data_IF_946500891830
#
_entry.id   IF_946500891830
#
_cell.length_a   1.000
_cell.length_b   1.000
_cell.length_c   1.000
_cell.angle_alpha   90.00
_cell.angle_beta   90.00
_cell.angle_gamma   90.00
#
_symmetry.space_group_name_H-M   'P 1'
#
loop_
_entity.id
_entity.type
_entity.pdbx_description
1 polymer ?
#
# COMPACT_ATOMS: atom_id res chain seq x y z
N UNK A 1 1.28 -0.11 27.37
CA UNK A 1 1.56 0.42 26.16
C UNK A 1 1.02 -0.80 25.26
N UNK A 2 0.43 -1.18 24.07
CA UNK A 2 0.20 -2.01 22.98
C UNK A 2 1.30 -2.26 22.10
N UNK A 3 1.11 -3.84 21.50
CA UNK A 3 1.48 -4.49 20.33
C UNK A 3 1.82 -3.22 19.34
N UNK A 4 0.78 -2.69 18.99
CA UNK A 4 0.83 -1.27 17.87
C UNK A 4 1.38 -0.55 18.23
N UNK A 5 1.41 0.36 19.25
CA UNK A 5 2.36 1.19 20.03
C UNK A 5 3.83 0.90 19.77
N UNK A 6 4.28 -0.70 20.11
CA UNK A 6 5.73 -0.84 20.56
C UNK A 6 6.50 -1.36 18.74
N UNK A 7 5.78 -1.67 18.10
CA UNK A 7 5.69 -1.92 16.63
C UNK A 7 6.14 -0.33 16.22
N UNK A 8 4.72 0.53 16.36
CA UNK A 8 5.24 2.17 15.41
C UNK A 8 6.63 2.60 15.99
N UNK A 9 6.76 2.98 17.42
CA UNK A 9 7.61 3.22 17.86
C UNK A 9 9.16 2.27 17.23
N UNK A 10 9.33 1.09 16.95
CA UNK A 10 10.92 0.57 16.53
C UNK A 10 10.48 0.90 15.61
N UNK A 11 9.77 0.50 14.37
CA UNK A 11 9.86 1.18 13.40
C UNK A 11 9.78 2.77 13.02
N UNK A 12 9.33 3.50 13.93
CA UNK A 12 9.47 5.10 13.74
C UNK A 12 11.31 5.31 14.43
N UNK A 13 11.71 4.58 15.20
CA UNK A 13 13.62 4.86 16.12
C UNK A 13 14.26 4.61 14.73
N UNK A 14 13.82 3.34 13.88
CA UNK A 14 14.79 3.00 12.66
C UNK A 14 14.96 3.86 11.43
N UNK A 15 13.57 4.59 11.56
CA UNK A 15 13.21 5.46 10.29
C UNK A 15 12.66 4.35 9.16
N UNK A 16 12.13 3.44 9.37
CA UNK A 16 11.52 2.28 8.57
C UNK A 16 10.24 3.20 8.16
N UNK A 17 9.66 3.74 8.72
CA UNK A 17 8.02 4.68 8.91
C UNK A 17 8.39 5.57 8.14
N UNK A 18 9.08 6.50 8.10
CA UNK A 18 9.75 7.62 7.54
C UNK A 18 9.93 7.05 5.75
N UNK A 19 10.71 6.58 5.87
CA UNK A 19 10.82 5.66 4.08
C UNK A 19 9.82 5.49 3.42
N UNK A 20 9.22 4.26 4.04
CA UNK A 20 7.33 3.80 3.72
C UNK A 20 6.61 5.28 3.65
N UNK A 21 6.81 6.51 4.42
CA UNK A 21 5.67 7.33 3.84
C UNK A 21 6.33 8.02 2.76
N UNK A 22 7.61 8.38 2.45
CA UNK A 22 7.81 8.86 1.43
C UNK A 22 8.46 8.11 0.10
N UNK A 23 8.20 7.03 0.10
CA UNK A 23 8.72 6.38 -1.00
C UNK A 23 7.67 5.60 -1.51
N UNK A 24 6.21 5.68 -0.77
CA UNK A 24 4.65 5.23 -1.08
C UNK A 24 4.47 6.42 -2.00
N UNK A 25 4.19 7.92 -2.14
CA UNK A 25 4.18 9.08 -3.09
C UNK A 25 4.71 9.01 -4.00
N UNK A 26 6.28 8.92 -4.01
CA UNK A 26 6.97 8.60 -5.77
C UNK A 26 7.02 7.63 -6.35
N UNK A 27 6.66 6.20 -5.63
CA UNK A 27 5.98 5.09 -6.34
C UNK A 27 5.14 5.23 -7.33
N UNK A 28 3.79 5.88 -6.66
CA UNK A 28 2.76 6.56 -6.88
C UNK A 28 2.49 7.26 -8.22
N UNK A 29 3.15 8.44 -8.11
CA UNK A 29 3.44 9.41 -9.29
C UNK A 29 4.38 8.81 -10.40
N UNK A 30 5.83 7.76 -10.18
CA UNK A 30 6.18 7.20 -11.29
C UNK A 30 5.33 5.96 -11.84
N UNK A 31 4.25 5.45 -11.17
CA UNK A 31 3.38 4.55 -11.86
C UNK A 31 2.20 5.06 -12.49
N UNK A 32 1.90 6.48 -12.48
CA UNK A 32 0.85 7.37 -13.14
C UNK A 32 1.48 7.87 -14.16
N UNK A 33 2.41 7.68 -14.21
CA UNK A 33 3.68 8.36 -15.05
C UNK A 33 3.15 7.41 -16.38
N UNK A 34 3.59 6.17 -16.02
CA UNK A 34 3.59 4.98 -17.42
C UNK A 34 1.90 4.42 -17.13
N UNK A 35 1.18 4.74 -16.65
CA UNK A 35 -0.03 4.05 -16.33
C UNK A 35 -0.80 4.51 -17.76
N UNK A 36 -1.56 4.13 -18.56
CA UNK A 36 -2.41 4.32 -19.68
C UNK A 36 -3.46 3.12 -19.89
N UNK A 37 -4.65 3.58 -19.23
CA UNK A 37 -6.20 2.53 -19.51
C UNK A 37 -6.16 2.39 -21.24
N UNK A 38 -5.86 3.40 -22.24
CA UNK A 38 -5.55 3.15 -23.69
C UNK A 38 -4.55 2.18 -23.87
N UNK A 39 -4.09 1.93 -23.60
CA UNK A 39 -2.66 0.78 -24.04
C UNK A 39 -3.25 -0.64 -23.18
N UNK A 40 -4.43 -0.61 -22.97
CA UNK A 40 -5.18 -2.05 -21.90
C UNK A 40 -4.39 -2.13 -20.81
N UNK A 41 -4.14 -1.01 -19.60
CA UNK A 41 -3.70 -0.93 -18.61
C UNK A 41 -4.38 -0.91 -17.74
N UNK A 42 -4.44 -2.20 -16.44
CA UNK A 42 -5.53 -2.52 -15.43
C UNK A 42 -5.42 -2.18 -14.10
N UNK A 43 -5.98 -2.32 -13.31
CA UNK A 43 -5.27 -2.38 -11.67
C UNK A 43 -4.24 -3.40 -11.40
N UNK A 44 -4.26 -4.73 -12.13
CA UNK A 44 -3.25 -5.81 -12.17
C UNK A 44 -1.70 -5.04 -12.26
N UNK A 45 -1.93 -4.14 -13.62
CA UNK A 45 -0.55 -3.65 -13.94
C UNK A 45 -0.17 -2.49 -12.99
N UNK A 46 -1.04 -1.75 -12.27
CA UNK A 46 -1.02 -0.41 -11.49
C UNK A 46 -0.31 -1.14 -10.31
N UNK A 47 -0.98 -2.26 -9.66
CA UNK A 47 -0.48 -3.09 -7.85
C UNK A 47 0.94 -3.43 -8.43
N UNK A 48 1.33 -3.93 -9.92
CA UNK A 48 2.92 -4.71 -9.96
C UNK A 48 3.59 -3.57 -9.91
N UNK A 49 3.52 -2.42 -11.07
CA UNK A 49 3.93 -1.16 -10.96
C UNK A 49 4.57 -0.43 -9.44
N UNK A 50 3.47 -0.54 -9.21
CA UNK A 50 3.40 0.13 -7.31
C UNK A 50 4.43 -0.63 -6.35
N UNK A 51 4.10 -1.69 -6.52
CA UNK A 51 5.06 -2.60 -5.73
C UNK A 51 6.21 -2.79 -6.08
N UNK A 52 6.46 -2.82 -7.19
CA UNK A 52 8.10 -2.94 -8.14
C UNK A 52 8.88 -1.56 -7.39
N UNK A 53 7.78 -0.24 -7.77
CA UNK A 53 8.86 1.01 -7.67
C UNK A 53 8.75 1.37 -5.75
N UNK A 54 8.01 0.70 -5.09
CA UNK A 54 7.95 1.34 -4.10
C UNK A 54 8.96 -0.01 -3.37
N UNK A 55 9.22 -1.23 -3.49
CA UNK A 55 10.49 -2.23 -3.29
C UNK A 55 11.62 -1.56 -3.61
N UNK A 56 11.73 -0.88 -4.87
CA UNK A 56 13.50 -0.41 -5.25
C UNK A 56 13.66 0.53 -4.31
N UNK A 57 12.38 1.99 -4.17
CA UNK A 57 12.50 2.75 -3.60
C UNK A 57 12.82 2.68 -1.63
N UNK A 58 12.20 2.40 -1.30
CA UNK A 58 12.61 1.08 0.25
C UNK A 58 14.10 0.14 -0.02
N UNK A 59 14.34 -0.23 -0.62
CA UNK A 59 15.75 -1.35 -1.00
C UNK A 59 16.83 0.29 -0.71
N UNK A 60 16.51 1.72 -1.75
CA UNK A 60 17.46 3.00 -2.37
C UNK A 60 17.80 3.39 -1.13
N UNK A 61 16.38 3.91 -0.14
CA UNK A 61 16.52 4.49 0.89
C UNK A 61 17.19 4.01 2.18
N UNK A 62 16.85 2.42 2.26
CA UNK A 62 17.73 1.49 3.24
C UNK A 62 18.89 1.13 3.27
N UNK A 63 19.78 1.44 1.95
CA UNK A 63 20.85 0.59 1.46
C UNK A 63 21.14 -0.81 1.06
N UNK A 64 19.51 -1.58 0.94
CA UNK A 64 19.67 -2.33 0.99
C UNK A 64 19.24 -3.40 -0.45
N UNK A 65 19.51 -4.70 -0.92
CA UNK A 65 19.69 -4.97 -2.02
C UNK A 65 21.04 -4.30 -3.70
N UNK A 66 19.88 -3.68 -4.57
CA UNK A 66 20.70 -2.96 -5.43
C UNK A 66 21.77 -2.00 -5.55
N UNK A 67 21.68 -1.26 -3.84
CA UNK A 67 21.88 -0.01 -3.43
C UNK A 67 22.76 -0.43 -2.25
N UNK A 68 23.30 -1.77 -1.94
CA UNK A 68 24.39 -2.08 -0.97
C UNK A 68 25.87 -1.27 -1.94
N UNK A 69 26.43 -0.78 -0.78
CA UNK A 69 28.16 0.14 -0.99
C UNK A 69 28.74 -1.40 -1.07
N UNK A 70 29.23 -1.54 -1.47
CA UNK A 70 30.68 -2.32 -0.95
C UNK A 70 31.62 -1.55 -0.15
N UNK A 71 32.34 -2.59 0.26
CA UNK A 71 33.32 -1.60 1.85
C UNK A 71 34.30 -0.71 0.84
N UNK A 72 34.80 0.52 1.22
CA UNK A 72 35.89 1.50 0.44
C UNK A 72 35.14 1.99 -0.72
N UNK A 73 33.55 2.33 -0.79
CA UNK A 73 32.86 2.89 -1.92
C UNK A 73 32.33 4.35 -2.06
N UNK A 74 33.22 4.63 -0.39
CA UNK A 74 31.39 5.65 0.34
C UNK A 74 31.46 7.28 -0.66
N UNK A 75 32.19 7.42 -1.65
CA UNK A 75 32.18 8.40 -2.73
C UNK A 75 31.35 8.21 -3.88
N UNK A 76 30.94 7.03 -4.04
CA UNK A 76 30.20 6.93 -5.73
C UNK A 76 29.04 6.50 -5.31
N UNK A 77 27.94 6.27 -4.50
CA UNK A 77 27.08 6.17 -3.89
C UNK A 77 25.81 6.92 -4.20
N UNK A 78 26.13 8.37 -4.40
CA UNK A 78 25.10 9.62 -4.28
C UNK A 78 24.81 9.19 -5.52
N UNK A 79 25.47 9.57 -6.93
CA UNK A 79 24.98 8.92 -8.35
C UNK A 79 23.77 7.79 -8.71
N UNK A 80 24.50 6.35 -8.41
CA UNK A 80 23.67 5.56 -8.15
C UNK A 80 22.38 5.63 -7.34
N UNK A 81 22.25 6.52 -6.40
CA UNK A 81 20.84 6.45 -5.27
C UNK A 81 19.82 7.64 -5.90
N UNK A 82 20.64 8.75 -6.69
CA UNK A 82 20.21 9.44 -7.75
C UNK A 82 19.33 8.89 -8.80
N UNK A 83 19.83 7.95 -9.44
CA UNK A 83 19.32 7.06 -10.46
C UNK A 83 18.19 6.61 -10.71
N UNK A 84 17.31 7.31 -11.33
CA UNK A 84 16.05 6.93 -11.84
C UNK A 84 14.64 7.02 -10.92
N UNK A 85 15.17 8.42 -10.46
CA UNK A 85 14.41 9.25 -9.67
C UNK A 85 14.42 10.59 -9.70
N UNK A 86 13.19 11.33 -9.40
CA UNK A 86 13.24 12.63 -9.53
C UNK A 86 14.30 13.19 -8.70
N UNK A 87 14.80 14.81 -8.88
CA UNK A 87 15.87 15.37 -7.70
C UNK A 87 15.17 16.03 -6.67
N UNK A 88 13.91 16.13 -6.68
CA UNK A 88 13.13 16.13 -5.69
C UNK A 88 12.83 15.06 -4.39
N UNK A 89 12.45 13.82 -5.29
CA UNK A 89 12.31 12.37 -4.47
C UNK A 89 13.71 12.15 -4.05
N UNK A 90 15.19 12.22 -4.67
CA UNK A 90 16.60 11.94 -3.87
C UNK A 90 16.82 12.65 -2.49
N UNK A 91 16.30 14.22 -3.24
CA UNK A 91 16.32 15.36 -1.88
C UNK A 91 15.70 15.17 -0.63
N UNK A 92 14.71 14.85 -0.77
CA UNK A 92 13.43 14.13 0.08
C UNK A 92 13.67 12.80 1.17
N UNK A 93 14.67 12.04 0.73
CA UNK A 93 14.91 10.68 0.74
C UNK A 93 15.51 10.34 2.48
N UNK A 94 14.70 9.51 3.27
CA UNK A 94 14.85 9.69 4.66
C UNK A 94 16.68 9.43 4.63
N UNK A 95 17.77 9.86 5.25
CA UNK A 95 18.77 9.42 5.68
C UNK A 95 18.30 8.72 7.20
N UNK A 96 19.35 7.07 6.42
CA UNK A 96 19.30 6.17 8.07
C UNK A 96 21.02 6.14 8.06
N UNK A 97 21.07 5.37 8.84
CA UNK A 97 22.51 4.74 9.53
C UNK A 97 22.22 3.98 8.85
N UNK A 98 23.72 3.08 9.15
CA UNK A 98 24.15 1.98 7.96
C UNK A 98 23.29 0.27 8.61
N UNK A 99 22.83 -0.32 8.38
CA UNK A 99 22.42 -1.45 8.64
C UNK A 99 21.40 -1.28 9.78
N UNK A 100 20.85 -0.07 9.86
CA UNK A 100 19.66 -0.04 10.76
C UNK A 100 18.15 -0.76 10.50
N UNK A 101 18.34 -0.98 9.15
CA UNK A 101 17.24 -1.65 8.26
C UNK A 101 17.67 -2.90 7.60
N UNK A 102 17.91 -4.22 7.66
CA UNK A 102 17.90 -5.37 6.84
C UNK A 102 17.15 -5.79 6.41
N UNK A 103 17.62 -6.26 4.61
CA UNK A 103 16.74 -6.66 3.89
C UNK A 103 16.53 -8.37 4.57
N UNK A 104 15.34 -8.47 4.80
CA UNK A 104 14.49 -10.04 5.19
C UNK A 104 13.66 -10.10 4.54
N UNK A 105 13.94 -11.04 3.44
CA UNK A 105 12.98 -11.72 2.54
C UNK A 105 12.27 -12.62 3.14
N UNK A 106 11.08 -13.22 2.92
CA UNK A 106 10.00 -14.50 3.57
C UNK A 106 9.57 -14.55 2.08
N UNK A 107 10.16 -16.01 1.93
CA UNK A 107 9.44 -16.86 0.50
C UNK A 107 9.07 -16.20 -0.23
N UNK A 108 10.23 -15.56 -1.08
CA UNK A 108 10.06 -14.74 -1.79
C UNK A 108 9.53 -13.21 -2.33
N UNK A 109 9.23 -12.72 -0.63
CA UNK A 109 8.37 -11.99 -0.81
C UNK A 109 9.41 -10.77 -0.05
N UNK A 110 9.92 -9.40 -0.87
CA UNK A 110 10.25 -8.11 0.13
C UNK A 110 9.98 -8.05 1.19
N UNK A 111 11.23 -8.14 1.96
CA UNK A 111 11.06 -8.19 3.66
C UNK A 111 12.33 -7.40 4.11
N UNK A 112 11.78 -6.23 4.96
CA UNK A 112 12.76 -5.02 5.84
C UNK A 112 12.57 -5.42 7.08
N UNK A 113 13.65 -5.58 7.63
CA UNK A 113 13.95 -6.04 9.33
C UNK A 113 14.54 -5.12 10.13
N UNK A 114 13.84 -4.26 11.37
CA UNK A 114 14.29 -3.81 12.18
C UNK A 114 13.88 -4.56 13.50
N UNK A 115 14.83 -4.31 14.88
CA UNK A 115 14.43 -4.68 16.08
C UNK A 115 13.17 -5.64 16.51
N UNK A 116 13.54 -6.66 15.79
CA UNK A 116 12.00 -8.27 16.14
C UNK A 116 11.03 -7.76 15.18
N UNK A 117 10.81 -6.88 14.61
CA UNK A 117 9.93 -6.81 13.77
C UNK A 117 10.53 -6.62 11.68
N UNK A 118 9.45 -7.38 11.32
CA UNK A 118 9.54 -7.61 9.62
C UNK A 118 8.39 -6.80 9.34
N UNK A 119 9.25 -5.92 7.96
CA UNK A 119 8.06 -5.32 7.00
C UNK A 119 7.99 -6.05 6.04
N UNK A 120 6.79 -6.73 5.53
CA UNK A 120 6.40 -7.50 3.91
C UNK A 120 5.44 -5.81 2.93
N UNK A 121 5.90 -5.88 1.49
CA UNK A 121 4.75 -5.21 0.69
C UNK A 121 3.45 -6.05 0.87
N UNK A 122 2.10 -5.24 0.16
CA UNK A 122 1.06 -6.08 -0.46
C UNK A 122 0.49 -5.03 -0.93
N UNK A 123 -0.05 -4.91 -2.45
CA UNK A 123 -0.87 -4.27 -3.13
C UNK A 123 -2.01 -4.69 -2.64
N UNK A 124 -3.05 -4.17 -3.23
CA UNK A 124 -4.59 -4.19 -2.90
C UNK A 124 -5.09 -2.98 -3.52
N UNK A 125 -6.16 -3.42 -4.19
CA UNK A 125 -7.17 -2.31 -4.81
C UNK A 125 -7.68 -0.62 -3.60
N UNK A 126 -7.88 0.23 -4.03
CA UNK A 126 -8.11 1.34 -3.01
C UNK A 126 -9.51 1.20 -2.77
N UNK A 127 -9.46 1.36 -1.51
CA UNK A 127 -10.69 1.31 -0.87
C UNK A 127 -11.38 0.09 -0.22
N UNK A 128 -10.32 -1.05 -0.54
CA UNK A 128 -10.42 -2.61 -0.18
C UNK A 128 -9.25 -3.00 0.81
N UNK A 129 -8.96 -1.82 1.93
CA UNK A 129 -7.82 -2.71 2.34
C UNK A 129 -8.12 -3.89 3.67
N UNK A 130 -9.85 -3.48 3.90
CA UNK A 130 -10.48 -4.77 4.85
C UNK A 130 -11.10 -5.71 4.27
N UNK A 131 -10.80 -5.96 3.14
CA UNK A 131 -11.47 -6.52 2.26
C UNK A 131 -10.56 -7.79 1.59
N UNK A 132 -9.37 -7.45 2.12
CA UNK A 132 -8.15 -8.07 1.57
C UNK A 132 -8.15 -9.83 2.19
N UNK A 133 -8.33 -10.98 1.33
CA UNK A 133 -8.59 -12.43 1.67
C UNK A 133 -6.76 -13.11 1.36
N UNK A 134 -6.20 -12.98 2.41
CA UNK A 134 -4.87 -13.29 2.75
C UNK A 134 -4.18 -15.29 1.77
N UNK A 135 -5.17 -15.64 2.49
CA UNK A 135 -5.79 -16.49 1.71
C UNK A 135 -5.66 -16.98 0.49
N UNK A 136 -6.05 -16.09 -0.15
CA UNK A 136 -6.17 -15.86 -1.72
C UNK A 136 -4.60 -15.07 -2.49
N UNK A 137 -3.79 -14.63 -1.33
CA UNK A 137 -2.69 -13.77 -1.92
C UNK A 137 -1.82 -15.07 -1.86
N UNK A 138 0.09 -15.02 -1.90
CA UNK A 138 1.02 -15.81 -2.09
C UNK A 138 0.72 -16.80 -0.63
N UNK A 139 1.17 -17.98 -0.73
CA UNK A 139 1.83 -19.02 0.35
C UNK A 139 2.55 -17.97 1.67
N UNK A 140 3.18 -16.85 1.29
CA UNK A 140 4.21 -16.10 2.45
C UNK A 140 3.04 -15.10 3.38
N UNK A 141 2.07 -14.53 2.19
CA UNK A 141 1.19 -13.70 3.47
C UNK A 141 0.32 -14.50 3.81
N UNK A 142 -0.36 -15.54 3.59
CA UNK A 142 -0.95 -16.66 4.20
C UNK A 142 -0.81 -16.87 5.01
N UNK A 143 0.57 -17.34 5.12
CA UNK A 143 1.45 -17.46 6.71
C UNK A 143 1.36 -16.57 7.42
N UNK A 144 2.11 -15.10 7.16
CA UNK A 144 1.94 -14.04 7.95
C UNK A 144 0.49 -13.92 8.32
N UNK A 145 -0.25 -14.30 7.67
CA UNK A 145 -1.97 -14.08 8.28
C UNK A 145 -2.05 -15.06 9.80
N UNK A 146 -1.14 -16.29 9.09
CA UNK A 146 -1.32 -17.62 10.53
C UNK A 146 -0.06 -17.09 11.59
N UNK A 147 0.50 -16.18 11.80
CA UNK A 147 1.47 -15.90 12.80
C UNK A 147 0.71 -15.45 14.21
N UNK A 148 1.45 -16.20 15.25
CA UNK A 148 0.91 -15.90 16.62
C UNK A 148 0.59 -14.58 16.96
N UNK A 149 -0.09 -14.34 17.32
CA UNK A 149 -0.43 -12.95 18.24
C UNK A 149 0.02 -13.23 19.78
N UNK A 150 0.61 -11.61 20.19
CA UNK A 150 1.12 -11.62 21.72
C UNK A 150 -0.37 -11.88 22.40
N UNK A 151 -0.51 -12.09 23.51
CA UNK A 151 -2.00 -12.46 23.77
C UNK A 151 -3.33 -13.08 23.76
N UNK A 152 -3.05 -13.76 22.26
CA UNK A 152 -4.00 -15.16 21.84
C UNK A 152 -3.39 -15.77 22.94
N UNK A 153 -4.22 -16.63 23.79
CA UNK A 153 -4.58 -17.92 24.26
C UNK A 153 -3.54 -18.38 25.05
N UNK A 154 -2.58 -17.40 25.75
CA UNK A 154 -2.26 -18.33 26.95
C UNK A 154 -2.88 -17.80 28.26
N UNK A 155 -3.09 -18.79 29.62
CA UNK A 155 -3.88 -18.88 30.67
C UNK A 155 -2.72 -18.27 31.91
N UNK A 156 -1.25 -18.47 31.13
CA UNK A 156 0.04 -17.96 31.33
C UNK A 156 0.97 -16.99 30.70
N UNK A 157 1.18 -15.84 31.08
CA UNK A 157 2.25 -15.47 30.63
C UNK A 157 3.70 -15.79 30.36
N UNK A 158 4.34 -15.39 28.68
CA UNK A 158 5.64 -15.99 28.17
C UNK A 158 6.58 -15.97 29.42
N UNK A 159 6.38 -15.14 30.36
CA UNK A 159 7.22 -14.65 31.04
C UNK A 159 7.05 -15.08 32.62
N UNK A 160 6.24 -16.21 32.63
CA UNK A 160 5.65 -17.15 33.89
C UNK A 160 6.28 -18.44 33.63
N UNK A 161 7.21 -18.63 32.50
CA UNK A 161 8.05 -19.67 32.04
C UNK A 161 9.09 -19.43 31.79
N UNK A 162 9.55 -17.93 31.66
CA UNK A 162 11.16 -17.59 31.44
C UNK A 162 11.30 -17.23 29.90
N UNK A 163 10.36 -17.52 28.69
CA UNK A 163 10.67 -17.69 27.68
C UNK A 163 10.06 -16.28 26.88
N UNK A 164 11.23 -15.43 26.30
CA UNK A 164 11.27 -14.04 25.40
C UNK A 164 10.47 -14.28 24.57
N UNK A 165 9.78 -15.29 24.14
CA UNK A 165 8.96 -15.32 22.70
C UNK A 165 8.24 -14.91 21.84
N UNK A 166 8.42 -13.72 21.35
CA UNK A 166 7.67 -13.23 20.24
C UNK A 166 7.13 -13.82 19.29
N UNK A 167 6.14 -14.35 18.94
CA UNK A 167 5.97 -15.63 18.54
C UNK A 167 5.49 -15.34 16.83
N UNK A 168 6.38 -15.57 16.12
CA UNK A 168 6.68 -15.19 14.69
C UNK A 168 6.06 -16.09 14.11
N UNK A 169 5.74 -16.04 12.52
CA UNK A 169 5.76 -17.03 11.94
C UNK A 169 6.56 -18.33 12.05
N UNK A 170 5.21 -19.15 12.21
CA UNK A 170 5.60 -20.84 12.34
C UNK A 170 6.66 -21.67 11.30
N UNK A 171 7.66 -22.21 11.42
CA UNK A 171 8.45 -22.45 10.94
C UNK A 171 9.34 -21.67 10.04
N UNK A 172 9.23 -20.26 10.50
CA UNK A 172 10.01 -19.43 10.10
C UNK A 172 11.81 -19.08 10.88
N UNK A 173 12.69 -20.08 10.71
CA UNK A 173 14.31 -20.17 11.49
C UNK A 173 14.98 -18.90 11.13
N UNK A 174 14.75 -18.54 10.07
CA UNK A 174 15.34 -16.89 9.41
C UNK A 174 15.49 -15.60 9.83
N UNK A 175 13.99 -15.63 10.76
CA UNK A 175 13.72 -14.59 11.40
C UNK A 175 13.01 -14.88 13.00
N UNK A 176 13.20 -14.52 13.90
CA UNK A 176 12.26 -14.38 15.18
C UNK A 176 11.91 -13.23 15.66
N UNK A 177 10.79 -12.77 15.27
CA UNK A 177 9.91 -11.75 15.66
C UNK A 177 8.25 -11.42 14.66
N UNK A 178 7.87 -10.31 15.27
CA UNK A 178 6.29 -10.40 14.17
C UNK A 178 6.57 -9.74 12.98
N UNK A 179 6.00 -10.46 11.98
CA UNK A 179 5.79 -9.73 10.60
C UNK A 179 4.86 -8.83 9.98
N UNK A 180 4.79 -7.73 9.64
CA UNK A 180 3.85 -6.56 9.26
C UNK A 180 3.88 -6.40 8.01
N UNK A 181 3.09 -6.57 7.43
CA UNK A 181 2.11 -5.51 5.72
C UNK A 181 2.10 -4.31 6.00
N UNK A 182 3.05 -3.99 5.06
CA UNK A 182 2.26 -2.46 4.15
C UNK A 182 1.76 -2.64 3.31
N UNK A 183 0.35 -2.35 3.12
CA UNK A 183 -0.19 -2.78 2.64
C UNK A 183 -0.38 -1.12 1.88
N UNK A 184 -0.21 -0.86 0.71
CA UNK A 184 -0.51 0.27 -0.21
C UNK A 184 -1.74 0.00 -1.40
N UNK A 185 -2.02 1.24 -1.90
CA UNK A 185 -2.86 0.72 -3.35
C UNK A 185 -2.95 2.53 -3.99
N UNK A 186 -3.09 2.59 -5.10
CA UNK A 186 -3.21 3.85 -5.61
C UNK A 186 -4.11 3.76 -6.66
N UNK A 187 -5.01 5.20 -7.09
CA UNK A 187 -6.25 4.92 -8.33
C UNK A 187 -5.57 5.90 -9.29
N UNK A 188 -5.42 5.34 -10.06
CA UNK A 188 -4.65 6.11 -11.15
C UNK A 188 -5.93 7.23 -12.10
N UNK A 189 -6.99 7.01 -11.70
CA UNK A 189 -8.16 7.58 -12.20
C UNK A 189 -8.20 8.99 -11.19
N UNK A 190 -8.90 8.70 -10.16
CA UNK A 190 -8.48 9.53 -9.06
C UNK A 190 -7.69 10.13 -8.38
N UNK A 191 -6.75 9.37 -9.09
CA UNK A 191 -5.19 9.99 -8.32
C UNK A 191 -5.36 10.02 -6.93
N UNK A 192 -6.28 9.26 -5.97
CA UNK A 192 -5.78 8.81 -4.64
C UNK A 192 -5.36 7.71 -4.51
N UNK A 193 -4.69 7.84 -3.28
CA UNK A 193 -3.80 6.79 -2.81
C UNK A 193 -4.01 6.47 -1.09
N UNK A 194 -3.29 5.24 -0.80
CA UNK A 194 -3.51 5.20 1.34
C UNK A 194 -2.16 4.17 1.11
N UNK A 195 -1.26 4.15 2.22
CA UNK A 195 -0.84 3.40 2.69
C UNK A 195 -0.75 3.09 4.28
N UNK A 196 -1.12 1.53 4.72
CA UNK A 196 -1.36 1.21 5.72
C UNK A 196 -0.15 0.55 6.43
N UNK A 197 -0.33 0.12 7.55
CA UNK A 197 0.90 -0.46 8.22
C UNK A 197 0.03 -1.50 9.10
N UNK A 198 0.13 -2.55 9.28
CA UNK A 198 -0.50 -3.46 10.38
C UNK A 198 -0.34 -5.19 10.03
N UNK A 199 -0.64 -5.53 11.69
CA UNK A 199 -0.42 -7.28 11.52
C UNK A 199 -1.44 -8.10 11.14
N UNK A 200 -1.49 -8.76 9.85
CA UNK A 200 -2.18 -9.23 9.56
C UNK A 200 -3.02 -10.85 10.06
N UNK A 201 -4.31 -10.66 9.97
CA UNK A 201 -4.92 -11.99 10.67
C UNK A 201 -5.86 -12.65 9.76
N UNK A 202 -5.97 -13.93 9.59
CA UNK A 202 -7.11 -15.25 8.71
C UNK A 202 -8.19 -15.15 9.96
N UNK A 203 -9.26 -14.17 8.88
CA UNK A 203 -10.91 -14.32 9.78
C UNK A 203 -10.72 -15.62 10.12
N UNK A 204 -11.30 -15.67 11.10
CA UNK A 204 -12.50 -17.25 11.47
C UNK A 204 -13.68 -17.28 11.28
N UNK A 205 -14.30 -16.24 10.82
CA UNK A 205 -15.78 -15.68 10.33
C UNK A 205 -15.79 -14.34 9.14
N UNK A 206 -16.97 -14.70 8.83
CA UNK A 206 -17.23 -13.88 7.38
C UNK A 206 -16.99 -12.69 7.75
N UNK A 207 -17.43 -12.33 8.93
CA UNK A 207 -17.40 -10.84 9.36
C UNK A 207 -16.46 -10.89 10.46
N UNK A 208 -15.50 -11.34 9.76
CA UNK A 208 -13.83 -11.29 10.83
C UNK A 208 -13.10 -9.95 10.52
N UNK A 209 -12.36 -9.10 10.70
CA UNK A 209 -11.35 -8.43 10.76
C UNK A 209 -9.95 -8.96 9.77
N UNK A 210 -9.91 -8.92 8.71
CA UNK A 210 -8.40 -9.40 8.37
C UNK A 210 -6.75 -8.70 8.89
N UNK A 211 -7.45 -8.33 9.94
CA UNK A 211 -6.15 -7.24 10.68
C UNK A 211 -6.36 -8.08 11.99
N UNK A 212 -5.18 -7.88 13.08
CA UNK A 212 -5.69 -8.18 13.97
C UNK A 212 -5.33 -6.43 14.69
N UNK A 213 -4.59 -5.87 13.70
CA UNK A 213 -4.40 -4.63 13.71
C UNK A 213 -4.06 -3.57 12.75
N UNK A 214 -4.39 -2.37 12.27
CA UNK A 214 -4.15 -1.65 11.49
C UNK A 214 -3.97 -0.37 11.62
N UNK A 215 -3.13 0.28 10.92
CA UNK A 215 -2.87 2.11 11.08
C UNK A 215 -2.58 2.52 9.98
N UNK A 216 -3.46 3.56 9.57
CA UNK A 216 -3.19 4.25 8.31
C UNK A 216 -1.65 5.42 8.50
N UNK A 217 -1.38 5.01 7.57
CA UNK A 217 0.09 6.19 7.96
C UNK A 217 0.20 7.04 6.53
N UNK A 218 -0.46 6.89 5.63
CA UNK A 218 -0.64 7.87 4.81
C UNK A 218 -1.91 7.40 3.72
N UNK A 219 -2.17 8.90 3.45
CA UNK A 219 -3.71 8.88 2.49
C UNK A 219 -3.30 10.20 1.78
N UNK A 220 -3.53 10.43 0.35
CA UNK A 220 -3.78 11.38 -0.47
C UNK A 220 -4.50 11.86 -1.79
N UNK A 221 -4.23 12.82 -2.40
CA UNK A 221 -5.14 12.57 -3.52
C UNK A 221 -6.28 13.62 -3.37
N UNK A 222 -6.82 13.60 -4.75
CA UNK A 222 -7.53 14.81 -4.84
C UNK A 222 -9.15 13.86 -5.26
N UNK A 223 -9.79 13.85 -4.56
CA UNK A 223 -11.19 13.44 -4.68
C UNK A 223 -12.05 13.53 -5.64
N UNK A 224 -12.13 12.62 -6.89
CA UNK A 224 -12.71 12.97 -7.97
C UNK A 224 -14.21 13.40 -8.03
N UNK A 225 -14.74 14.51 -7.38
CA UNK A 225 -15.76 14.63 -6.76
C UNK A 225 -16.37 15.80 -5.82
N UNK A 226 -15.16 16.72 -5.19
CA UNK A 226 -15.92 17.76 -4.94
C UNK A 226 -16.25 19.22 -5.82
N UNK A 227 -16.72 18.47 -6.87
CA UNK A 227 -17.49 19.93 -7.38
C UNK A 227 -18.71 20.55 -6.75
N UNK A 228 -18.64 20.13 -5.49
CA UNK A 228 -19.51 21.28 -4.91
C UNK A 228 -19.35 22.33 -4.93
N UNK A 229 -20.36 23.27 -5.73
CA UNK A 229 -20.47 24.44 -5.54
C UNK A 229 -20.66 24.86 -3.93
N UNK A 230 -19.35 26.05 -3.57
CA UNK A 230 -19.95 26.53 -2.35
C UNK A 230 -21.09 26.72 -2.18
N UNK A 231 -22.18 26.13 -1.15
CA UNK A 231 -23.16 26.13 -1.34
C UNK A 231 -22.52 27.40 0.21
N UNK A 232 -22.77 28.56 -0.33
CA UNK A 232 -23.18 29.87 0.91
C UNK A 232 -24.25 29.66 2.20
N UNK A 233 -24.13 30.04 3.01
CA UNK A 233 -24.70 29.72 4.00
C UNK A 233 -25.79 30.98 3.64
N UNK A 234 -27.27 30.52 3.02
CA UNK A 234 -28.32 31.25 2.80
C UNK A 234 -29.08 31.46 3.84
N UNK A 235 -29.11 32.86 4.17
CA UNK A 235 -29.88 33.17 5.08
C UNK A 235 -30.98 33.79 4.27
N UNK A 236 -32.10 33.36 5.02
CA UNK A 236 -33.87 33.29 4.64
C UNK A 236 -34.14 34.54 4.52
N UNK A 237 -34.56 34.80 3.09
CA UNK A 237 -35.08 36.21 2.51
C UNK A 237 -35.43 35.28 1.45
N UNK A 238 -37.06 35.35 1.34
CA UNK A 238 -38.09 36.07 0.36
C UNK A 238 -38.12 35.63 -1.62
N UNK A 239 -38.95 35.00 -1.97
CA UNK A 239 -39.35 35.27 -3.13
C UNK A 239 -39.11 34.01 -4.35
N UNK A 240 -40.46 33.42 -4.71
CA UNK A 240 -40.23 32.77 -5.80
C UNK A 240 -40.21 33.34 -7.11
N UNK A 241 -39.42 32.37 -7.92
CA UNK A 241 -39.46 32.31 -9.46
C UNK A 241 -38.81 31.45 -9.72
N UNK A 242 -40.14 30.72 -10.53
CA UNK A 242 -40.17 29.69 -11.49
C UNK A 242 -39.80 29.64 -13.03
N UNK A 243 -38.57 29.52 -13.32
CA UNK A 243 -37.80 29.51 -15.02
C UNK A 243 -37.17 28.34 -14.93
N UNK A 244 -37.91 27.27 -15.45
CA UNK A 244 -37.04 25.72 -16.06
C UNK A 244 -36.90 25.95 -17.89
N UNK A 245 -35.19 26.19 -17.43
CA UNK A 245 -34.59 25.95 -18.96
C UNK A 245 -34.63 24.45 -19.65
N UNK A 246 -35.23 24.06 -20.13
CA UNK A 246 -35.70 22.51 -20.56
C UNK A 246 -34.55 22.34 -21.88
N UNK A 247 -33.44 21.74 -21.63
CA UNK A 247 -32.26 21.34 -22.31
C UNK A 247 -32.64 20.25 -23.12
N UNK A 248 -32.53 20.27 -24.80
CA UNK A 248 -33.36 19.35 -25.57
C UNK A 248 -32.44 18.22 -25.33
N UNK A 249 -32.44 17.31 -25.17
CA UNK A 249 -32.03 15.87 -25.28
C UNK A 249 -32.25 15.13 -26.77
N UNK A 250 -31.05 15.05 -27.35
CA UNK A 250 -30.83 14.48 -28.57
C UNK A 250 -31.01 13.11 -28.38
N UNK A 251 -31.91 12.32 -28.25
CA UNK A 251 -31.73 10.54 -28.47
C UNK A 251 -31.78 9.89 -29.35
N UNK A 252 -30.58 9.63 -29.77
CA UNK A 252 -30.33 9.00 -31.17
C UNK A 252 -30.75 7.52 -31.18
N UNK A 253 -32.10 7.35 -31.94
CA UNK A 253 -32.80 6.04 -32.54
C UNK A 253 -31.66 5.14 -33.25
N UNK A 254 -31.39 3.75 -32.44
CA UNK A 254 -30.74 2.56 -33.25
C UNK A 254 -32.62 2.31 -34.09
N UNK A 255 -32.65 2.86 -34.97
CA UNK A 255 -33.51 1.71 -36.06
C UNK A 255 -32.96 0.22 -36.10
N UNK A 256 -33.64 -0.48 -36.03
CA UNK A 256 -33.97 -1.67 -36.72
C UNK A 256 -35.46 -1.68 -37.62
N UNK A 257 -34.49 -2.29 -39.02
CA UNK A 257 -35.47 -2.38 -39.64
C UNK A 257 -35.33 -3.51 -40.66
N UNK A 258 -35.12 -4.59 -40.90
CA UNK A 258 -34.95 -5.91 -41.56
C UNK A 258 -35.80 -5.67 -43.08
N UNK A 259 -35.12 -6.10 -43.89
CA UNK A 259 -35.61 -5.78 -45.19
C UNK A 259 -34.75 -6.63 -46.44
N UNK A 260 -34.78 -7.86 -46.32
CA UNK A 260 -35.20 -8.84 -47.65
C UNK A 260 -33.67 -8.77 -48.41
N UNK A 261 -32.88 -9.33 -49.28
CA UNK A 261 -33.69 -10.54 -50.04
C UNK A 261 -32.21 -10.22 -51.28
N UNK A 262 -31.57 -11.99 -51.35
CA UNK A 262 -31.20 -12.00 -52.79
C UNK A 262 -29.54 -11.76 -53.12
N UNK A 263 -28.44 -11.95 -54.20
CA UNK A 263 -28.25 -13.28 -54.08
C UNK A 263 -27.06 -13.47 -54.64
N UNK A 264 -26.49 -14.85 -55.12
CA UNK A 264 -25.03 -15.58 -55.28
C UNK A 264 -24.72 -14.68 -56.38
N UNK A 265 -23.27 -14.85 -56.38
CA UNK A 265 -22.41 -14.38 -57.64
C UNK A 265 -20.81 -14.59 -57.24
#
# INVERSE_FOLDING_TARGET
MTAEDDALSALQASTLLDVLKWGAPVAFEATDQLYDENQGHDQGVVGYLNFKHLRDLVDRATSNGRFKLGEGLDSFGGDVLARGITPEAFNTMPRLAADAVRRRDYKQSPGWAVEGYRVLLQSYPFGKVDDIKWVQRSDAKRRVADQLFVGDNTLFSDEEFGLESIPGIPDDDDFTGVTLIAAHAFNPTTKQFELYLGQSKNPEHADDSCWHWKKLLLSGGTPAGAGGIPVAPTMPNGGASTEVDDVPVRIKRTGAGEGSGAANG
#
